data_IF_443828380658
#
_entry.id   IF_443828380658
#
_cell.length_a   1.000
_cell.length_b   1.000
_cell.length_c   1.000
_cell.angle_alpha   90.00
_cell.angle_beta   90.00
_cell.angle_gamma   90.00
#
_symmetry.space_group_name_H-M   'P 1'
#
loop_
_entity.id
_entity.type
_entity.pdbx_description
1 polymer ?
#
# COMPACT_ATOMS: atom_id res chain seq x y z
N UNK A 1 -5.86 46.26 11.92
CA UNK A 1 -4.67 45.27 11.58
C UNK A 1 -5.67 44.61 10.40
N UNK A 2 -5.41 45.26 9.15
CA UNK A 2 -5.03 44.35 8.13
C UNK A 2 -4.54 43.10 8.01
N UNK A 3 -4.56 41.72 8.24
CA UNK A 3 -3.88 40.24 7.45
C UNK A 3 -4.67 40.36 6.03
N UNK A 4 -3.77 40.05 5.17
CA UNK A 4 -4.09 39.82 4.27
C UNK A 4 -4.32 38.84 3.95
N UNK A 5 -5.56 38.68 3.20
CA UNK A 5 -6.29 36.94 3.65
C UNK A 5 -5.32 35.70 2.74
N UNK A 6 -5.50 35.01 3.91
CA UNK A 6 -4.88 33.52 3.37
C UNK A 6 -4.21 33.40 1.97
N UNK A 7 -3.62 32.22 1.84
CA UNK A 7 -2.88 31.96 0.26
C UNK A 7 -3.95 31.32 -0.22
N UNK A 8 -4.23 30.99 -1.32
CA UNK A 8 -5.05 29.54 -2.05
C UNK A 8 -5.13 28.64 -1.48
N UNK A 9 -3.40 28.10 -1.25
CA UNK A 9 -3.31 26.87 -0.82
C UNK A 9 -3.28 26.75 0.76
N UNK A 10 -2.77 27.63 1.28
CA UNK A 10 -2.77 27.40 2.71
C UNK A 10 -4.62 27.57 3.17
N UNK A 11 -5.42 27.61 2.38
CA UNK A 11 -7.14 27.66 2.64
C UNK A 11 -7.28 26.63 2.26
N UNK A 12 -6.83 26.12 1.62
CA UNK A 12 -7.13 24.33 0.91
C UNK A 12 -6.25 23.33 1.68
N UNK A 13 -5.30 23.87 2.15
CA UNK A 13 -4.61 22.57 3.18
C UNK A 13 -5.01 22.63 3.79
N UNK A 14 -6.00 23.69 4.93
CA UNK A 14 -6.76 24.10 5.80
C UNK A 14 -8.10 22.72 5.81
N UNK A 15 -8.32 23.11 4.61
CA UNK A 15 -9.32 22.40 4.30
C UNK A 15 -9.11 20.51 4.35
N UNK A 16 -8.22 20.13 3.89
CA UNK A 16 -7.59 19.04 4.07
C UNK A 16 -7.51 18.53 5.20
N UNK A 17 -6.76 19.47 6.55
CA UNK A 17 -6.54 19.12 7.52
C UNK A 17 -8.19 18.99 8.98
N UNK A 18 -9.34 19.69 7.43
CA UNK A 18 -10.30 19.72 8.58
C UNK A 18 -11.16 18.05 8.01
N UNK A 19 -10.57 17.59 6.78
CA UNK A 19 -11.35 16.33 6.32
C UNK A 19 -10.95 14.93 7.23
N UNK A 20 -12.26 14.33 7.60
CA UNK A 20 -12.03 12.72 7.63
C UNK A 20 -11.21 11.65 6.23
N UNK A 21 -10.18 11.23 7.36
CA UNK A 21 -9.94 10.75 6.10
C UNK A 21 -10.03 8.95 6.52
N UNK A 22 -9.70 8.17 5.61
CA UNK A 22 -9.83 6.38 5.66
C UNK A 22 -8.69 5.92 5.22
N UNK A 23 -7.79 5.54 5.72
CA UNK A 23 -6.61 5.23 5.16
C UNK A 23 -6.90 3.20 4.04
N UNK A 24 -7.14 3.59 3.14
CA UNK A 24 -7.77 2.38 2.29
C UNK A 24 -6.67 1.19 2.87
N UNK A 25 -5.10 1.05 2.90
CA UNK A 25 -4.24 0.30 3.00
C UNK A 25 -3.05 0.58 3.59
N UNK A 26 -2.79 -0.14 4.82
CA UNK A 26 -1.41 0.16 5.48
C UNK A 26 -0.97 -1.40 6.06
N UNK A 27 0.06 -1.38 6.98
CA UNK A 27 1.10 -2.37 6.85
C UNK A 27 1.76 -2.06 8.45
N UNK A 28 0.38 -1.43 9.37
CA UNK A 28 0.62 -1.23 10.58
C UNK A 28 0.07 -2.28 11.28
N UNK A 29 1.04 -2.69 12.48
CA UNK A 29 0.71 -3.60 13.35
C UNK A 29 0.06 -2.95 14.33
N UNK A 30 -1.63 -3.48 15.10
CA UNK A 30 -2.09 -3.07 16.21
C UNK A 30 -1.32 -3.22 17.33
N UNK A 31 -0.64 -4.22 17.49
CA UNK A 31 0.40 -4.56 18.62
C UNK A 31 1.13 -3.87 18.96
N UNK A 32 2.03 -2.73 17.76
CA UNK A 32 3.34 -1.88 17.84
C UNK A 32 2.88 -1.07 16.77
N UNK A 33 2.25 -0.17 16.66
CA UNK A 33 1.55 0.54 15.84
C UNK A 33 2.55 1.98 15.44
N UNK A 34 3.76 2.32 16.24
CA UNK A 34 4.95 2.95 16.37
C UNK A 34 6.16 2.50 16.07
N UNK A 35 6.80 3.23 16.00
CA UNK A 35 8.54 3.06 15.77
C UNK A 35 9.32 2.66 17.37
N UNK A 36 10.20 1.71 17.66
CA UNK A 36 10.77 1.77 19.17
C UNK A 36 12.02 2.54 19.31
N UNK A 37 12.60 2.98 17.98
CA UNK A 37 13.86 3.71 17.95
C UNK A 37 14.10 4.63 17.10
N UNK A 38 15.06 5.70 16.46
CA UNK A 38 15.58 6.64 15.46
C UNK A 38 15.87 5.51 14.28
N UNK A 39 16.30 4.51 14.57
CA UNK A 39 16.68 3.48 13.71
C UNK A 39 16.23 2.64 12.70
N UNK A 40 14.60 2.82 13.51
CA UNK A 40 13.54 1.69 12.79
C UNK A 40 12.50 2.81 11.30
N UNK A 41 12.94 4.58 11.92
CA UNK A 41 12.32 5.45 10.59
C UNK A 41 13.40 5.21 9.41
N UNK A 42 14.86 5.15 9.71
CA UNK A 42 15.30 4.99 9.16
C UNK A 42 15.63 3.62 8.33
N UNK A 43 15.17 2.48 8.13
CA UNK A 43 14.70 1.02 7.83
C UNK A 43 13.56 1.24 6.79
N UNK A 44 12.99 2.14 6.63
CA UNK A 44 12.05 2.68 5.75
C UNK A 44 12.25 1.82 4.26
N UNK A 45 11.40 0.97 3.51
CA UNK A 45 12.52 0.81 2.75
C UNK A 45 12.35 2.21 1.31
N UNK A 46 11.38 3.12 1.13
CA UNK A 46 12.05 4.17 0.83
C UNK A 46 13.56 4.11 1.05
N UNK A 47 13.86 5.07 2.27
CA UNK A 47 15.07 5.29 2.52
C UNK A 47 16.64 4.16 2.15
N UNK A 48 16.25 3.28 2.57
CA UNK A 48 17.33 2.19 2.25
C UNK A 48 17.51 1.90 0.86
N UNK A 49 16.40 1.88 0.22
CA UNK A 49 16.76 2.21 -0.92
C UNK A 49 17.63 3.14 -2.24
N UNK A 50 17.23 4.66 -1.14
CA UNK A 50 18.14 5.82 -1.51
C UNK A 50 19.09 5.80 -0.78
N UNK A 51 19.31 5.25 0.47
CA UNK A 51 21.18 5.08 0.84
C UNK A 51 22.05 3.91 0.04
N UNK A 52 21.00 3.34 -0.74
CA UNK A 52 22.13 2.11 -1.63
C UNK A 52 22.16 2.98 -2.72
N UNK A 53 21.15 3.89 -3.18
CA UNK A 53 21.59 4.35 -4.61
C UNK A 53 22.56 5.55 -4.38
N UNK A 54 22.30 6.17 -3.27
CA UNK A 54 23.70 6.75 -3.05
C UNK A 54 25.16 6.24 -2.51
N UNK A 55 25.51 4.91 -2.20
CA UNK A 55 26.75 4.43 -2.27
C UNK A 55 27.20 3.54 -0.66
N UNK A 56 25.55 3.79 -0.09
CA UNK A 56 25.80 3.14 0.92
C UNK A 56 26.30 1.71 1.16
N UNK A 57 27.23 0.94 2.22
CA UNK A 57 27.70 -0.25 2.32
C UNK A 57 26.58 -1.22 2.67
N UNK A 58 26.42 -2.54 1.89
CA UNK A 58 25.32 -3.05 2.58
C UNK A 58 25.12 -3.48 4.58
N UNK A 59 26.51 -3.14 5.07
CA UNK A 59 26.55 -3.65 6.45
C UNK A 59 25.82 -3.03 7.49
N UNK A 60 25.32 -1.70 6.60
CA UNK A 60 24.72 -0.41 7.04
C UNK A 60 23.47 -0.27 6.60
N UNK A 61 22.91 -1.05 5.94
CA UNK A 61 21.34 -1.10 6.03
C UNK A 61 21.00 -2.03 6.05
N UNK A 62 21.46 -2.76 7.11
CA UNK A 62 20.60 -3.97 8.17
C UNK A 62 19.63 -3.31 8.78
N UNK A 63 18.13 -4.02 9.54
CA UNK A 63 17.54 -3.78 9.73
C UNK A 63 18.04 -3.36 11.06
N UNK A 64 17.62 -2.00 11.75
CA UNK A 64 18.07 -1.49 13.27
C UNK A 64 17.15 -2.35 14.58
N UNK A 65 17.80 -2.45 15.17
CA UNK A 65 17.25 -2.89 16.59
C UNK A 65 17.67 -1.86 17.72
N UNK A 66 16.61 -1.83 18.79
CA UNK A 66 17.08 -0.73 19.48
C UNK A 66 18.59 -0.46 20.16
N UNK A 67 19.15 -1.42 20.53
CA UNK A 67 20.45 -2.11 20.88
C UNK A 67 21.63 -1.19 19.79
N UNK A 68 21.18 -1.33 18.30
CA UNK A 68 21.91 -0.78 17.75
C UNK A 68 21.53 0.52 17.07
N UNK A 69 20.77 0.91 17.10
CA UNK A 69 19.72 1.84 16.44
C UNK A 69 21.04 3.08 16.31
N UNK A 70 21.39 3.74 17.32
CA UNK A 70 22.61 5.13 17.36
C UNK A 70 23.30 4.51 16.54
N UNK A 71 24.13 3.53 16.96
CA UNK A 71 25.14 3.37 15.85
C UNK A 71 24.77 3.32 14.27
N UNK A 72 23.88 2.87 13.94
CA UNK A 72 23.71 2.55 12.70
C UNK A 72 23.01 3.47 11.98
N UNK A 73 22.43 5.22 13.17
CA UNK A 73 22.04 5.81 12.21
C UNK A 73 23.17 7.13 12.12
N UNK A 74 24.35 7.20 12.89
CA UNK A 74 25.49 7.72 12.95
C UNK A 74 26.28 7.56 11.61
N UNK A 75 26.56 6.47 11.46
CA UNK A 75 26.97 5.35 10.10
C UNK A 75 26.24 5.49 8.90
N UNK A 76 24.79 5.85 8.89
CA UNK A 76 24.23 6.30 7.96
C UNK A 76 24.33 7.71 7.39
N UNK A 77 23.88 8.81 8.67
CA UNK A 77 24.04 10.11 8.34
C UNK A 77 25.23 10.66 7.20
N UNK A 78 26.45 10.19 6.97
CA UNK A 78 26.45 10.98 5.72
C UNK A 78 26.33 10.70 4.27
N UNK A 79 25.08 9.31 4.20
CA UNK A 79 24.15 9.38 3.09
C UNK A 79 23.11 9.57 3.06
N UNK A 80 22.64 9.72 4.32
CA UNK A 80 21.10 10.29 4.58
C UNK A 80 21.09 12.03 4.14
N UNK A 81 22.51 12.98 4.08
CA UNK A 81 22.94 14.11 3.58
C UNK A 81 23.21 13.58 2.25
N UNK A 82 23.34 12.87 1.21
CA UNK A 82 23.44 12.91 -0.18
C UNK A 82 21.87 12.28 -0.73
N UNK A 83 21.03 12.23 -0.27
CA UNK A 83 19.91 11.85 -0.40
C UNK A 83 18.57 13.30 -0.06
N UNK A 84 19.38 13.97 0.60
CA UNK A 84 18.35 15.22 1.12
C UNK A 84 17.37 15.79 0.68
N UNK A 85 17.72 15.86 -0.99
CA UNK A 85 16.50 16.23 -1.91
C UNK A 85 16.24 15.44 -1.86
N UNK A 86 15.57 13.86 -2.08
CA UNK A 86 14.46 13.09 -2.42
C UNK A 86 13.45 13.52 -1.46
N UNK A 87 12.22 12.55 -2.22
CA UNK A 87 11.10 12.78 -1.45
C UNK A 87 10.66 11.71 0.31
N UNK A 88 11.36 10.60 -0.26
CA UNK A 88 11.71 9.77 1.27
C UNK A 88 12.64 10.54 2.44
N UNK A 89 13.45 11.08 2.22
CA UNK A 89 14.02 12.27 2.99
C UNK A 89 13.52 13.20 3.41
N UNK A 90 12.65 14.10 2.17
CA UNK A 90 11.75 15.32 2.86
C UNK A 90 10.60 14.17 3.95
N UNK A 91 9.87 13.44 3.34
CA UNK A 91 9.05 12.56 4.74
C UNK A 91 9.52 12.00 5.98
N UNK A 92 11.02 11.91 6.11
CA UNK A 92 11.61 11.11 6.87
C UNK A 92 11.70 12.37 8.18
N UNK A 93 11.96 13.89 7.19
CA UNK A 93 12.38 14.82 8.04
C UNK A 93 11.08 15.66 8.70
N UNK A 94 9.59 15.51 8.45
CA UNK A 94 8.29 15.51 8.40
C UNK A 94 8.11 15.28 9.66
N UNK A 95 8.60 13.35 9.70
CA UNK A 95 8.26 12.79 10.81
C UNK A 95 9.16 13.29 12.23
N UNK A 96 10.66 13.70 11.70
CA UNK A 96 11.60 14.08 12.70
C UNK A 96 11.12 15.88 13.05
N UNK A 97 11.01 16.39 12.47
CA UNK A 97 10.58 17.82 12.48
C UNK A 97 8.98 18.04 13.67
N UNK A 98 7.90 17.38 13.19
CA UNK A 98 6.76 17.41 13.21
C UNK A 98 6.46 16.61 14.26
N UNK A 99 7.05 15.74 14.65
CA UNK A 99 6.36 14.62 15.64
C UNK A 99 7.59 14.40 16.94
N UNK A 100 8.84 15.01 16.91
CA UNK A 100 9.44 14.82 17.77
C UNK A 100 10.38 16.28 18.07
N UNK A 101 9.93 17.16 17.69
CA UNK A 101 10.10 18.48 17.95
C UNK A 101 11.74 18.87 17.19
N UNK A 102 11.97 18.37 16.43
CA UNK A 102 13.06 18.79 15.79
C UNK A 102 13.57 19.57 14.62
N UNK A 103 13.86 20.92 15.30
CA UNK A 103 13.62 22.07 14.14
C UNK A 103 14.60 22.07 13.28
N UNK A 104 16.26 21.38 13.81
CA UNK A 104 17.81 21.63 12.73
C UNK A 104 17.28 20.81 11.54
N UNK A 105 17.49 22.12 10.36
CA UNK A 105 17.41 21.54 8.83
C UNK A 105 18.11 19.82 8.43
N UNK A 106 19.23 19.41 9.47
CA UNK A 106 19.39 18.39 9.15
C UNK A 106 19.77 17.46 10.12
N UNK A 107 19.71 16.38 10.51
CA UNK A 107 20.38 15.53 11.91
C UNK A 107 21.40 15.45 12.47
N UNK A 108 22.10 16.12 13.11
CA UNK A 108 23.71 16.63 13.79
C UNK A 108 24.18 14.81 14.10
N UNK A 109 25.40 14.59 14.36
CA UNK A 109 25.69 13.56 14.88
C UNK A 109 25.72 13.48 16.26
N UNK A 110 25.72 14.72 16.74
CA UNK A 110 25.73 15.06 17.99
C UNK A 110 24.16 14.78 18.74
N UNK A 111 23.43 14.89 18.05
CA UNK A 111 22.23 15.19 18.39
C UNK A 111 20.86 13.52 18.82
N UNK A 112 21.79 12.64 17.56
CA UNK A 112 21.43 11.19 17.68
C UNK A 112 20.74 10.66 18.57
N UNK A 113 21.66 10.62 19.71
CA UNK A 113 21.90 10.09 20.82
C UNK A 113 20.45 10.26 21.36
N UNK A 114 19.78 12.01 21.35
CA UNK A 114 18.97 12.73 22.28
C UNK A 114 17.92 12.26 21.23
N UNK A 115 17.59 12.67 20.29
CA UNK A 115 16.44 11.90 19.18
C UNK A 115 16.08 10.96 19.36
N UNK A 116 17.23 9.78 19.50
CA UNK A 116 16.36 8.57 19.61
C UNK A 116 15.99 8.08 20.77
N UNK A 117 16.55 8.59 21.78
CA UNK A 117 15.91 8.89 23.43
C UNK A 117 14.33 9.42 22.96
N UNK A 118 14.44 10.37 22.59
CA UNK A 118 12.48 11.10 22.33
C UNK A 118 11.85 9.86 21.90
N UNK A 119 12.50 9.19 20.22
CA UNK A 119 11.62 8.15 19.16
C UNK A 119 11.40 7.29 20.31
N UNK A 120 12.03 6.67 21.22
CA UNK A 120 11.90 5.70 22.05
C UNK A 120 11.06 6.16 23.22
N UNK A 121 11.28 7.49 24.19
CA UNK A 121 10.13 8.09 24.84
C UNK A 121 8.76 7.76 24.44
N UNK A 122 8.41 8.19 23.06
CA UNK A 122 7.42 8.08 23.00
C UNK A 122 6.66 6.96 22.06
N UNK A 123 7.52 5.95 21.79
CA UNK A 123 7.13 3.95 21.86
C UNK A 123 6.53 3.93 23.29
N UNK A 124 6.87 4.50 24.36
CA UNK A 124 6.22 3.96 25.41
C UNK A 124 4.84 4.92 25.81
N UNK A 125 4.61 5.49 25.29
CA UNK A 125 3.44 6.60 25.10
C UNK A 125 2.08 5.68 24.51
N UNK A 126 0.82 5.13 25.67
CA UNK A 126 -0.07 4.32 25.15
C UNK A 126 -0.78 5.13 24.46
N UNK A 127 -0.99 6.29 24.12
CA UNK A 127 -1.89 7.32 23.33
C UNK A 127 -1.07 7.66 22.04
N UNK A 128 0.19 7.47 21.46
CA UNK A 128 1.16 8.10 21.04
C UNK A 128 0.48 7.74 19.47
N UNK A 129 -0.45 6.61 18.92
CA UNK A 129 -0.45 6.31 17.70
C UNK A 129 -1.98 6.81 17.75
N UNK A 130 -2.54 7.31 18.64
CA UNK A 130 -4.08 8.05 18.85
C UNK A 130 -3.87 9.38 18.44
N UNK A 131 -2.67 10.07 18.82
CA UNK A 131 -2.49 11.54 18.89
C UNK A 131 -1.95 11.60 16.87
N UNK A 132 -1.05 10.82 16.71
CA UNK A 132 -0.88 10.88 15.35
C UNK A 132 -2.08 10.48 14.54
N UNK A 133 -2.72 9.56 14.14
CA UNK A 133 -3.71 9.27 13.22
C UNK A 133 -5.10 9.84 14.05
N UNK A 134 -5.74 10.19 14.98
CA UNK A 134 -6.82 10.52 15.19
C UNK A 134 -6.54 12.52 14.76
N UNK A 135 -5.31 13.13 15.99
CA UNK A 135 -5.49 14.39 16.22
C UNK A 135 -4.25 14.95 14.37
N UNK A 136 -3.10 14.48 14.51
CA UNK A 136 -2.48 14.94 13.06
C UNK A 136 -3.39 14.75 12.05
N UNK A 137 -3.62 13.48 11.56
CA UNK A 137 -3.89 12.91 10.18
C UNK A 137 -5.61 12.88 10.32
N UNK A 138 -6.42 13.16 11.37
CA UNK A 138 -8.09 13.05 11.18
C UNK A 138 -8.59 11.77 10.44
N UNK A 139 -7.36 10.47 10.30
CA UNK A 139 -8.52 8.89 10.68
C UNK A 139 -8.88 8.62 11.14
N UNK A 140 -10.27 8.05 10.22
CA UNK A 140 -11.00 7.35 10.93
C UNK A 140 -11.24 6.15 11.23
N UNK A 141 -10.31 5.13 10.18
CA UNK A 141 -10.76 4.10 9.62
C UNK A 141 -9.46 3.57 9.19
N UNK A 142 -8.73 2.68 8.97
CA UNK A 142 -7.78 1.87 8.95
C UNK A 142 -7.86 0.68 7.85
N UNK A 143 -7.23 -0.01 6.65
CA UNK A 143 -7.05 -1.19 6.65
C UNK A 143 -6.04 -1.69 6.40
N UNK A 144 -5.37 -2.66 7.61
CA UNK A 144 -4.18 -3.51 7.57
C UNK A 144 -3.94 -4.47 7.19
N UNK A 145 -3.03 -5.01 6.90
CA UNK A 145 -2.86 -6.74 6.51
C UNK A 145 -3.03 -7.71 7.50
N UNK A 146 -3.87 -8.40 7.49
CA UNK A 146 -4.54 -9.65 8.22
C UNK A 146 -3.10 -9.90 8.63
N UNK A 147 -1.96 -10.12 8.01
CA UNK A 147 -0.84 -11.04 8.71
C UNK A 147 -0.33 -9.97 9.72
N UNK A 148 -0.49 -9.06 9.93
CA UNK A 148 -0.41 -8.08 10.89
C UNK A 148 -1.15 -7.84 11.92
N UNK A 149 -2.59 -8.91 12.47
CA UNK A 149 -3.23 -8.64 13.11
C UNK A 149 -3.02 -9.25 14.72
N UNK A 150 -3.13 -8.19 15.32
CA UNK A 150 -3.12 -9.16 16.81
C UNK A 150 -3.18 -10.20 17.02
N UNK A 151 -2.20 -10.94 17.78
CA UNK A 151 -2.56 -12.63 18.27
C UNK A 151 -1.84 -12.20 19.60
N UNK A 152 -2.70 -11.19 20.51
CA UNK A 152 -2.49 -10.88 21.53
C UNK A 152 -3.79 -11.56 22.51
N UNK A 153 -3.40 -11.32 23.94
CA UNK A 153 -4.16 -12.54 24.25
C UNK A 153 -6.07 -11.41 24.54
N UNK A 154 -5.67 -10.07 24.13
CA UNK A 154 -6.60 -9.26 23.31
C UNK A 154 -7.01 -8.42 22.12
N UNK A 155 -7.39 -8.88 20.81
CA UNK A 155 -7.18 -8.63 20.13
C UNK A 155 -7.87 -7.23 19.61
N UNK A 156 -9.01 -7.45 20.77
CA UNK A 156 -10.01 -6.13 20.61
C UNK A 156 -9.36 -5.00 21.24
N UNK A 157 -7.97 -5.15 22.13
CA UNK A 157 -7.28 -3.74 23.18
C UNK A 157 -6.56 -3.43 22.32
N UNK A 158 -5.47 -4.22 21.45
CA UNK A 158 -4.37 -3.88 20.56
C UNK A 158 -5.16 -2.59 19.05
N UNK A 159 -6.56 -3.17 18.52
CA UNK A 159 -7.14 -2.53 18.19
C UNK A 159 -7.90 -1.46 18.84
N UNK A 160 -8.26 -1.53 19.49
CA UNK A 160 -8.46 0.04 20.46
C UNK A 160 -7.14 1.06 20.83
N UNK A 161 -6.07 0.21 21.10
CA UNK A 161 -5.07 1.23 21.22
C UNK A 161 -4.55 2.41 20.03
N UNK A 162 -5.12 1.92 18.66
CA UNK A 162 -4.84 2.90 17.47
C UNK A 162 -5.87 3.97 17.57
N UNK A 163 -7.13 4.08 18.71
CA UNK A 163 -7.81 5.06 18.39
C UNK A 163 -8.99 5.42 17.40
N UNK A 164 -9.06 4.28 16.51
CA UNK A 164 -9.84 4.23 15.12
C UNK A 164 -10.52 2.77 15.00
N UNK A 165 -11.37 3.13 13.76
CA UNK A 165 -12.08 2.03 13.13
C UNK A 165 -10.81 1.12 12.80
N UNK A 166 -10.06 -0.15 12.71
CA UNK A 166 -9.16 -1.02 12.24
C UNK A 166 -10.54 -2.28 11.52
N UNK A 167 -9.63 -2.33 10.02
CA UNK A 167 -10.22 -3.36 9.06
C UNK A 167 -8.78 -3.92 8.41
N UNK A 168 -9.05 -4.84 7.74
CA UNK A 168 -8.01 -6.44 7.56
C UNK A 168 -7.92 -6.29 5.92
N UNK A 169 -7.07 -6.58 5.32
CA UNK A 169 -7.32 -6.94 3.69
C UNK A 169 -6.46 -8.22 3.91
N UNK A 170 -6.57 -9.42 3.42
CA UNK A 170 -5.59 -10.04 2.90
C UNK A 170 -4.99 -10.10 1.57
N UNK A 171 -3.72 -10.22 1.78
CA UNK A 171 -1.85 -9.91 0.73
C UNK A 171 -2.34 -11.23 0.59
N UNK A 172 -3.05 -11.41 -1.00
CA UNK A 172 -2.84 -12.72 -2.04
C UNK A 172 -1.82 -12.75 -2.69
N UNK A 173 -0.46 -12.07 -2.83
CA UNK A 173 0.20 -11.44 -3.47
C UNK A 173 1.12 -13.06 -3.46
N UNK A 174 1.67 -13.85 -2.27
CA UNK A 174 2.07 -15.30 -2.63
C UNK A 174 1.51 -15.96 -3.31
N UNK A 175 0.16 -16.11 -3.18
CA UNK A 175 -0.49 -16.94 -3.96
C UNK A 175 -0.34 -16.69 -5.59
N UNK A 176 -0.08 -15.46 -6.07
CA UNK A 176 -0.01 -14.82 -7.32
C UNK A 176 1.45 -14.28 -7.92
N UNK A 177 2.38 -14.46 -6.77
CA UNK A 177 3.09 -14.17 -7.74
C UNK A 177 4.28 -15.56 -7.45
N UNK A 178 4.58 -16.37 -8.33
CA UNK A 178 5.50 -17.35 -7.64
C UNK A 178 6.79 -17.30 -8.32
N UNK A 179 7.18 -15.70 -7.92
CA UNK A 179 8.78 -15.03 -8.69
C UNK A 179 8.47 -14.07 -7.26
N UNK A 180 7.31 -13.56 -6.62
CA UNK A 180 7.99 -12.75 -5.71
C UNK A 180 8.70 -12.32 -4.67
N UNK A 181 10.11 -12.17 -4.54
CA UNK A 181 10.98 -12.06 -2.83
C UNK A 181 9.68 -11.75 -1.82
N UNK A 182 9.84 -12.44 -1.39
CA UNK A 182 9.15 -11.85 0.14
C UNK A 182 9.76 -10.81 0.64
N UNK A 183 9.23 -10.38 1.77
CA UNK A 183 9.92 -9.52 2.51
C UNK A 183 11.44 -10.08 2.96
N UNK A 184 11.66 -11.20 3.07
CA UNK A 184 13.43 -11.75 3.36
C UNK A 184 13.51 -11.61 1.45
N UNK A 185 14.40 -10.59 1.07
CA UNK A 185 15.36 -10.60 0.27
C UNK A 185 16.22 -12.00 0.03
N UNK A 186 16.14 -12.97 1.38
CA UNK A 186 17.27 -13.85 1.45
C UNK A 186 16.40 -15.14 1.04
N UNK A 187 14.96 -15.03 0.73
CA UNK A 187 14.15 -16.51 0.28
C UNK A 187 13.72 -16.64 -1.02
N UNK A 188 14.30 -16.73 -2.02
CA UNK A 188 13.54 -17.22 -2.99
C UNK A 188 12.72 -18.38 -2.59
N UNK A 189 11.34 -17.97 -2.63
CA UNK A 189 10.67 -19.37 -2.64
C UNK A 189 11.53 -20.20 -4.06
N UNK A 190 12.17 -21.13 -4.16
CA UNK A 190 12.09 -21.69 -5.79
C UNK A 190 10.98 -22.47 -6.23
N UNK A 191 10.15 -21.72 -7.23
CA UNK A 191 9.62 -22.20 -7.97
C UNK A 191 8.74 -23.99 -7.74
N UNK A 192 9.43 -24.82 -7.40
CA UNK A 192 9.45 -25.98 -6.91
C UNK A 192 8.87 -26.22 -5.34
N UNK A 193 8.84 -25.50 -4.90
CA UNK A 193 7.76 -25.12 -3.49
C UNK A 193 6.16 -25.10 -3.71
N UNK A 194 6.11 -24.08 -4.88
CA UNK A 194 4.93 -22.87 -5.33
C UNK A 194 3.18 -24.33 -4.29
N UNK A 195 3.45 -25.25 -5.15
CA UNK A 195 1.99 -26.05 -4.14
C UNK A 195 2.36 -26.38 -3.15
N UNK A 196 3.64 -26.59 -2.38
CA UNK A 196 3.56 -26.65 -0.74
C UNK A 196 3.13 -25.88 -0.35
N UNK A 197 2.96 -24.19 -0.89
CA UNK A 197 2.37 -23.00 -0.67
C UNK A 197 0.90 -23.33 -0.50
N UNK A 198 0.10 -23.85 -1.61
CA UNK A 198 -0.79 -23.70 -1.66
C UNK A 198 -1.71 -24.66 -1.28
N UNK A 199 -0.74 -25.93 -0.91
CA UNK A 199 -1.45 -27.27 -0.26
C UNK A 199 -1.72 -26.30 1.65
N UNK A 200 -0.44 -25.18 2.16
CA UNK A 200 -0.25 -24.91 3.56
C UNK A 200 -1.23 -24.10 3.46
N UNK A 201 -1.87 -23.50 2.25
CA UNK A 201 -2.79 -22.31 2.21
C UNK A 201 -4.05 -22.60 2.10
N UNK A 202 -4.58 -23.66 1.30
CA UNK A 202 -5.61 -24.07 1.53
C UNK A 202 -6.43 -25.27 2.32
N UNK A 203 -5.08 -25.61 2.78
CA UNK A 203 -5.77 -26.90 3.59
C UNK A 203 -5.84 -28.16 2.75
N UNK A 204 -5.59 -28.66 1.48
CA UNK A 204 -5.08 -29.60 1.01
C UNK A 204 -4.53 -29.74 -0.57
N UNK A 205 -4.05 -30.37 -0.85
CA UNK A 205 -3.04 -30.65 -2.46
C UNK A 205 -4.84 -30.80 -3.48
N UNK A 206 -4.49 -30.00 -4.41
CA UNK A 206 -5.74 -30.08 -5.05
C UNK A 206 -5.11 -31.08 -7.10
N UNK A 207 -5.90 -32.26 -6.66
CA UNK A 207 -6.07 -32.94 -7.91
C UNK A 207 -6.58 -32.95 -9.13
N UNK A 208 -7.25 -31.57 -9.25
CA UNK A 208 -8.12 -31.32 -10.33
C UNK A 208 -8.48 -29.66 -10.02
N UNK A 209 -8.35 -28.87 -11.23
CA UNK A 209 -9.44 -27.71 -11.70
C UNK A 209 -10.42 -27.26 -10.28
N UNK A 210 -11.24 -28.23 -10.28
CA UNK A 210 -12.73 -28.44 -9.62
C UNK A 210 -12.00 -28.44 -8.08
N UNK A 211 -10.90 -29.39 -7.90
CA UNK A 211 -10.97 -29.26 -6.51
C UNK A 211 -10.19 -27.94 -5.93
N UNK A 212 -8.90 -27.51 -7.01
CA UNK A 212 -8.75 -26.23 -7.03
C UNK A 212 -9.52 -24.81 -6.35
N UNK A 213 -10.37 -24.82 -7.34
CA UNK A 213 -11.35 -23.88 -7.09
C UNK A 213 -12.15 -23.89 -5.89
N UNK A 214 -12.51 -25.45 -5.70
CA UNK A 214 -12.95 -25.21 -4.55
C UNK A 214 -12.55 -24.77 -3.09
N UNK A 215 -11.65 -25.79 -3.23
CA UNK A 215 -10.49 -25.24 -2.11
C UNK A 215 -9.55 -23.73 -1.68
N UNK A 216 -9.75 -22.93 -3.13
CA UNK A 216 -9.62 -21.48 -3.02
C UNK A 216 -10.70 -21.03 -2.38
N UNK A 217 -12.20 -21.54 -3.12
CA UNK A 217 -13.33 -20.60 -2.24
C UNK A 217 -13.32 -21.05 -1.04
N UNK A 218 -13.49 -22.23 -0.50
CA UNK A 218 -13.24 -22.32 0.51
C UNK A 218 -12.46 -21.63 1.39
N UNK A 219 -11.34 -21.85 1.02
CA UNK A 219 -10.25 -20.67 1.55
C UNK A 219 -10.96 -19.49 2.32
N UNK A 220 -11.13 -18.96 0.74
CA UNK A 220 -11.94 -17.31 1.09
C UNK A 220 -12.73 -17.14 2.01
N UNK A 221 -13.66 -17.76 1.73
CA UNK A 221 -15.07 -17.96 2.76
C UNK A 221 -14.49 -17.96 3.98
N UNK A 222 -13.81 -18.62 4.52
CA UNK A 222 -12.94 -18.67 5.89
C UNK A 222 -12.14 -17.89 6.22
N UNK A 223 -11.40 -16.84 5.22
CA UNK A 223 -10.61 -15.91 5.61
C UNK A 223 -10.73 -14.37 5.27
N UNK A 224 -11.55 -14.68 4.00
CA UNK A 224 -12.30 -12.84 4.00
C UNK A 224 -13.46 -12.62 4.09
N UNK A 225 -13.78 -12.59 5.61
CA UNK A 225 -15.02 -12.68 6.60
C UNK A 225 -14.85 -11.15 7.22
N UNK A 226 -15.75 -10.93 7.97
CA UNK A 226 -16.04 -10.04 8.94
C UNK A 226 -15.24 -9.00 9.00
N UNK A 227 -14.33 -8.59 9.40
CA UNK A 227 -13.42 -7.58 9.22
C UNK A 227 -13.02 -7.27 8.48
N UNK A 228 -12.10 -8.56 7.65
CA UNK A 228 -11.23 -8.68 6.23
C UNK A 228 -12.09 -8.36 5.06
N UNK A 229 -11.98 -7.18 4.67
CA UNK A 229 -13.11 -6.37 3.89
C UNK A 229 -12.72 -6.23 1.98
N UNK A 230 -11.34 -6.70 2.08
CA UNK A 230 -10.66 -6.74 0.29
C UNK A 230 -9.54 -7.60 0.65
N UNK A 231 -9.13 -7.99 -0.83
CA UNK A 231 -7.55 -8.84 -1.22
C UNK A 231 -7.02 -7.89 -1.71
N UNK A 232 -5.52 -7.92 -1.56
CA UNK A 232 -4.56 -7.28 -1.65
C UNK A 232 -3.75 -8.28 -2.77
N UNK A 233 -3.26 -7.86 -3.49
CA UNK A 233 -2.25 -8.26 -4.80
C UNK A 233 -1.63 -7.90 -5.48
N UNK A 234 -0.28 -8.27 -5.49
CA UNK A 234 1.04 -7.52 -6.53
C UNK A 234 1.11 -8.85 -7.54
N UNK A 235 0.08 -8.02 -8.54
CA UNK A 235 -0.29 -9.07 -10.37
C UNK A 235 1.31 -8.71 -10.43
N UNK A 236 2.09 -10.30 -11.18
CA UNK A 236 2.72 -10.31 -12.02
C UNK A 236 2.51 -9.62 -13.56
N UNK A 237 3.14 -9.41 -14.39
CA UNK A 237 3.03 -9.09 -15.73
C UNK A 237 2.74 -10.49 -16.81
N UNK A 238 3.59 -11.63 -15.77
CA UNK A 238 3.49 -12.75 -16.78
C UNK A 238 1.68 -13.47 -16.17
N UNK A 239 1.24 -13.12 -14.98
CA UNK A 239 0.05 -13.67 -14.87
C UNK A 239 -0.90 -13.81 -15.46
N UNK A 240 -1.68 -14.95 -16.68
CA UNK A 240 -2.72 -14.25 -17.82
C UNK A 240 -4.00 -15.29 -16.72
N UNK A 241 -4.50 -14.11 -16.29
CA UNK A 241 -5.97 -14.19 -15.69
C UNK A 241 -7.48 -14.39 -16.53
N UNK A 242 -6.68 -15.78 -17.86
CA UNK A 242 -7.83 -16.23 -18.55
C UNK A 242 -8.42 -17.23 -18.35
N UNK A 243 -9.35 -17.80 -18.66
CA UNK A 243 -10.34 -19.11 -18.45
C UNK A 243 -9.02 -20.75 -18.65
N UNK A 244 -8.64 -21.04 -17.38
CA UNK A 244 -7.95 -22.31 -17.22
C UNK A 244 -8.20 -23.09 -18.12
N UNK A 245 -7.60 -23.82 -19.10
CA UNK A 245 -7.92 -25.05 -19.49
C UNK A 245 -8.07 -26.53 -18.44
N UNK A 246 -9.21 -26.71 -18.33
CA UNK A 246 -9.32 -27.99 -17.00
C UNK A 246 -8.52 -29.12 -17.15
N UNK A 247 -8.02 -30.09 -18.81
CA UNK A 247 -7.67 -30.83 -19.04
C UNK A 247 -5.66 -30.75 -18.82
N UNK A 248 -5.57 -29.51 -18.99
CA UNK A 248 -4.18 -28.66 -18.55
C UNK A 248 -3.63 -29.23 -17.11
N UNK A 249 -4.72 -28.27 -16.87
CA UNK A 249 -4.33 -27.96 -15.36
C UNK A 249 -4.73 -29.01 -14.24
N UNK A 250 -5.10 -29.89 -14.52
CA UNK A 250 -5.58 -31.41 -14.28
C UNK A 250 -4.52 -32.71 -14.58
N UNK A 251 -3.84 -32.88 -15.57
CA UNK A 251 -2.50 -32.88 -16.12
C UNK A 251 -1.20 -32.63 -15.27
N UNK A 252 -1.30 -31.31 -15.08
CA UNK A 252 -0.21 -30.58 -14.36
C UNK A 252 -0.38 -31.06 -12.81
N UNK A 253 -1.53 -30.71 -12.10
CA UNK A 253 -1.96 -31.25 -10.59
C UNK A 253 -1.43 -32.57 -10.51
N UNK A 254 -1.79 -33.13 -11.31
CA UNK A 254 -1.69 -35.01 -11.13
C UNK A 254 -0.36 -35.11 -11.40
N UNK A 255 0.10 -35.09 -12.46
CA UNK A 255 1.84 -35.12 -12.26
C UNK A 255 2.98 -34.63 -11.22
N UNK A 256 2.18 -33.35 -10.87
CA UNK A 256 3.27 -32.76 -9.51
C UNK A 256 2.91 -33.91 -8.70
N UNK A 257 1.23 -34.43 -8.23
CA UNK A 257 1.32 -34.74 -7.07
C UNK A 257 1.86 -36.07 -7.13
N UNK A 258 2.53 -37.44 -8.48
CA UNK A 258 2.93 -38.11 -8.65
C UNK A 258 4.41 -37.82 -8.01
N UNK A 259 4.87 -36.84 -8.06
CA UNK A 259 5.93 -36.45 -7.72
C UNK A 259 7.01 -35.80 -8.81
N UNK A 260 6.44 -35.46 -10.16
CA UNK A 260 7.12 -35.46 -10.95
C UNK A 260 7.45 -33.78 -11.03
N UNK A 261 8.57 -32.73 -10.93
CA UNK A 261 8.55 -31.49 -10.77
C UNK A 261 8.19 -31.07 -12.29
N UNK A 262 7.58 -29.87 -11.69
CA UNK A 262 6.85 -28.89 -12.44
C UNK A 262 8.22 -27.97 -13.22
N UNK A 263 7.84 -27.50 -14.14
CA UNK A 263 8.25 -26.52 -15.24
C UNK A 263 7.82 -25.16 -14.51
N UNK A 264 8.84 -24.16 -15.06
CA UNK A 264 8.42 -22.72 -14.44
C UNK A 264 6.75 -22.29 -15.06
N UNK A 265 7.20 -22.36 -16.60
CA UNK A 265 6.27 -22.25 -17.26
C UNK A 265 4.19 -22.58 -16.86
N UNK A 266 5.17 -24.06 -16.39
CA UNK A 266 4.07 -25.10 -16.00
C UNK A 266 3.44 -24.75 -14.43
N UNK A 267 4.20 -24.10 -13.54
CA UNK A 267 3.78 -23.34 -12.59
C UNK A 267 2.83 -22.40 -12.68
N UNK A 268 3.68 -21.63 -13.18
CA UNK A 268 2.58 -19.89 -14.10
C UNK A 268 1.38 -20.34 -14.73
N UNK A 269 1.22 -21.55 -15.13
CA UNK A 269 -0.06 -22.30 -14.93
C UNK A 269 -1.37 -22.37 -14.34
N UNK A 270 -0.63 -22.53 -13.02
CA UNK A 270 -1.29 -23.35 -12.03
C UNK A 270 -1.39 -22.26 -10.78
N UNK A 271 -0.38 -20.79 -10.97
CA UNK A 271 -0.81 -19.30 -10.35
C UNK A 271 -1.77 -19.11 -10.91
N UNK A 272 -1.46 -19.01 -12.22
CA UNK A 272 -2.80 -18.39 -13.43
C UNK A 272 -4.20 -19.29 -13.00
N UNK A 273 -4.19 -20.37 -12.81
CA UNK A 273 -5.33 -20.46 -12.58
C UNK A 273 -5.69 -20.28 -10.92
N UNK A 274 -4.88 -20.08 -9.84
CA UNK A 274 -5.36 -20.02 -8.42
C UNK A 274 -6.29 -18.23 -8.75
N UNK A 275 -5.26 -17.30 -9.42
CA UNK A 275 -5.44 -16.06 -9.81
C UNK A 275 -7.22 -15.81 -10.09
N UNK A 276 -7.17 -16.75 -10.98
CA UNK A 276 -8.69 -16.98 -12.06
C UNK A 276 -9.48 -17.32 -10.92
N UNK A 277 -9.25 -18.43 -10.22
CA UNK A 277 -10.40 -18.91 -8.85
C UNK A 277 -10.57 -17.58 -8.35
N UNK A 278 -9.60 -17.16 -7.41
CA UNK A 278 -9.75 -15.72 -6.41
C UNK A 278 -10.64 -14.68 -7.25
N UNK A 279 -10.53 -14.16 -8.89
CA UNK A 279 -11.14 -13.92 -9.32
C UNK A 279 -12.71 -13.85 -9.33
N UNK A 280 -12.70 -15.02 -9.72
CA UNK A 280 -14.22 -15.72 -9.93
C UNK A 280 -14.70 -15.94 -8.39
N UNK A 281 -14.11 -16.07 -7.49
CA UNK A 281 -15.07 -16.21 -6.11
C UNK A 281 -15.12 -14.17 -5.59
N UNK A 282 -14.26 -13.96 -5.69
CA UNK A 282 -14.47 -12.26 -5.75
C UNK A 282 -15.76 -11.54 -6.54
N UNK A 283 -15.82 -12.12 -8.01
CA UNK A 283 -17.03 -11.74 -8.86
C UNK A 283 -18.30 -12.33 -7.90
N UNK A 284 -18.68 -13.39 -7.77
CA UNK A 284 -19.57 -14.17 -7.21
C UNK A 284 -20.03 -13.30 -6.05
N UNK A 285 -19.11 -13.31 -4.98
CA UNK A 285 -18.97 -12.40 -3.58
C UNK A 285 -19.28 -10.93 -3.22
N UNK A 286 -18.80 -10.25 -4.75
CA UNK A 286 -19.15 -8.65 -4.56
C UNK A 286 -17.73 -7.77 -3.71
N UNK A 287 -16.53 -9.13 -4.13
CA UNK A 287 -15.42 -8.75 -2.88
C UNK A 287 -14.28 -7.39 -3.71
N UNK A 288 -13.89 -6.91 -3.16
CA UNK A 288 -12.92 -6.18 -3.51
C UNK A 288 -11.02 -6.74 -4.20
N UNK A 289 -10.73 -6.73 -4.95
CA UNK A 289 -9.29 -6.83 -5.09
C UNK A 289 -8.44 -5.57 -5.38
N UNK A 290 -7.65 -5.10 -4.82
CA UNK A 290 -6.84 -4.03 -4.82
C UNK A 290 -5.31 -4.89 -5.14
N UNK A 291 -5.05 -4.55 -6.71
CA UNK A 291 -4.26 -4.98 -7.92
C UNK A 291 -3.00 -3.17 -7.57
N UNK A 292 -1.55 -4.09 -7.10
CA UNK A 292 -0.78 -3.45 -6.88
C UNK A 292 0.35 -3.59 -7.97
N UNK A 293 1.45 -2.94 -8.44
CA UNK A 293 2.79 -2.86 -8.76
C UNK A 293 2.31 -3.06 -10.69
N UNK A 294 1.77 -2.33 -11.23
CA UNK A 294 1.33 -2.31 -12.33
C UNK A 294 2.62 -1.20 -13.48
N UNK A 295 3.43 -2.35 -13.77
CA UNK A 295 4.50 -1.44 -14.74
C UNK A 295 5.66 -0.76 -13.62
N UNK A 296 5.96 -1.24 -12.40
CA UNK A 296 7.13 -1.35 -11.68
C UNK A 296 8.26 -0.98 -12.19
N UNK A 297 8.51 -2.09 -13.15
CA UNK A 297 10.39 -2.06 -13.73
C UNK A 297 10.53 -1.80 -15.23
N UNK A 298 11.63 -0.88 -15.21
CA UNK A 298 11.88 -0.57 -16.51
C UNK A 298 12.56 -2.08 -17.16
N UNK A 299 12.19 -2.89 -16.37
CA UNK A 299 12.37 -4.59 -17.49
C UNK A 299 11.11 -5.52 -17.14
N UNK A 300 10.52 -5.41 -16.92
CA UNK A 300 9.01 -5.66 -17.17
C UNK A 300 7.79 -4.98 -18.18
N UNK A 301 7.61 -5.72 -19.46
CA UNK A 301 6.49 -5.25 -20.06
C UNK A 301 5.15 -4.99 -19.33
N UNK A 302 4.84 -3.79 -19.25
CA UNK A 302 3.67 -2.63 -19.06
C UNK A 302 2.76 -4.37 -18.47
N UNK A 303 2.05 -3.65 -17.24
CA UNK A 303 0.33 -4.77 -17.33
C UNK A 303 -0.34 -4.21 -18.71
N UNK A 304 -0.88 -5.20 -19.16
CA UNK A 304 -1.38 -4.49 -20.53
C UNK A 304 -2.78 -4.20 -20.19
N UNK A 305 -3.25 -2.85 -20.45
CA UNK A 305 -4.27 -2.04 -19.79
C UNK A 305 -5.18 -3.18 -20.67
N UNK A 306 -5.16 -3.43 -22.07
CA UNK A 306 -6.36 -4.44 -22.72
C UNK A 306 -6.67 -5.65 -21.73
N UNK A 307 -5.43 -6.38 -20.89
CA UNK A 307 -5.98 -7.56 -19.81
C UNK A 307 -6.55 -7.00 -18.68
N UNK A 308 -6.39 -5.81 -18.17
CA UNK A 308 -6.95 -4.96 -17.20
C UNK A 308 -8.36 -5.07 -17.80
N UNK A 309 -8.65 -4.58 -18.45
CA UNK A 309 -10.16 -4.39 -19.27
C UNK A 309 -10.70 -6.26 -19.35
N UNK A 310 -10.29 -6.99 -19.86
CA UNK A 310 -10.45 -7.78 -19.70
C UNK A 310 -11.38 -8.56 -18.76
N UNK A 311 -10.25 -8.24 -17.64
CA UNK A 311 -10.91 -8.94 -16.13
C UNK A 311 -11.96 -7.99 -15.80
N UNK A 312 -12.20 -6.91 -16.01
CA UNK A 312 -12.97 -5.74 -15.39
C UNK A 312 -14.40 -6.49 -16.09
N UNK A 313 -14.52 -6.77 -17.43
CA UNK A 313 -15.50 -7.53 -18.80
C UNK A 313 -15.71 -8.64 -17.80
N UNK A 314 -14.80 -9.41 -17.64
CA UNK A 314 -15.49 -10.71 -17.33
C UNK A 314 -15.46 -11.38 -16.28
N UNK A 315 -14.89 -10.35 -14.87
CA UNK A 315 -15.61 -10.30 -13.42
C UNK A 315 -16.14 -8.63 -12.90
N UNK A 316 -16.99 -8.48 -13.25
CA UNK A 316 -17.96 -7.35 -13.06
C UNK A 316 -18.74 -7.49 -12.09
N UNK A 317 -18.74 -8.74 -11.61
CA UNK A 317 -19.44 -8.29 -10.08
C UNK A 317 -18.25 -8.29 -9.13
N UNK A 318 -16.70 -8.08 -9.01
CA UNK A 318 -15.94 -7.94 -8.12
C UNK A 318 -15.46 -6.15 -8.54
N UNK A 319 -15.30 -5.69 -7.39
CA UNK A 319 -14.53 -4.50 -7.59
C UNK A 319 -12.86 -4.59 -7.61
N UNK A 320 -12.32 -3.92 -8.93
CA UNK A 320 -11.11 -3.81 -8.95
C UNK A 320 -10.64 -2.61 -8.68
N UNK A 321 -9.52 -2.35 -7.56
CA UNK A 321 -9.15 -1.34 -7.06
C UNK A 321 -7.52 -1.16 -7.47
N UNK A 322 -6.80 -0.31 -8.64
CA UNK A 322 -5.61 -0.46 -9.36
C UNK A 322 -4.95 0.83 -8.68
N UNK A 323 -3.54 0.40 -7.85
CA UNK A 323 -3.23 0.66 -6.77
C UNK A 323 -1.02 0.62 -7.45
N UNK A 324 -0.59 1.94 -7.15
CA UNK A 324 1.01 1.09 -7.41
C UNK A 324 1.52 0.54 -8.63
N UNK A 325 1.20 2.20 -9.95
CA UNK A 325 1.39 1.89 -11.29
C UNK A 325 2.52 3.03 -11.88
N UNK A 326 3.38 2.52 -12.48
CA UNK A 326 4.43 3.45 -12.99
C UNK A 326 3.54 4.94 -13.83
N UNK A 327 3.94 5.91 -13.41
CA UNK A 327 3.57 7.12 -14.06
C UNK A 327 3.37 6.89 -16.04
N UNK A 328 3.94 6.44 -16.41
CA UNK A 328 3.89 6.03 -17.89
C UNK A 328 2.71 5.33 -18.28
N UNK A 329 1.98 4.58 -17.19
CA UNK A 329 0.70 3.70 -17.11
C UNK A 329 -0.60 4.14 -16.72
N UNK A 330 -0.03 5.45 -15.92
CA UNK A 330 -1.31 6.11 -15.43
C UNK A 330 -2.70 6.72 -16.10
N UNK A 331 -1.89 7.47 -17.39
CA UNK A 331 -2.94 7.70 -18.11
C UNK A 331 -4.04 6.64 -18.55
N UNK A 332 -3.44 5.38 -18.52
CA UNK A 332 -4.64 4.53 -19.60
C UNK A 332 -5.06 3.93 -18.29
N UNK A 333 -4.77 4.06 -16.83
CA UNK A 333 -5.14 3.67 -16.01
C UNK A 333 -6.52 4.01 -15.46
N UNK A 334 -6.53 5.63 -15.65
CA UNK A 334 -7.44 6.45 -15.39
C UNK A 334 -8.28 6.46 -16.76
N UNK A 335 -8.26 5.97 -18.00
CA UNK A 335 -9.10 5.91 -19.08
C UNK A 335 -9.96 4.34 -18.58
N UNK A 336 -9.46 3.63 -18.26
CA UNK A 336 -9.94 2.54 -17.35
C UNK A 336 -10.99 2.53 -16.78
N UNK A 337 -10.45 3.27 -15.27
CA UNK A 337 -11.45 3.80 -14.69
C UNK A 337 -12.62 4.80 -14.95
N UNK A 338 -12.71 4.97 -15.68
CA UNK A 338 -13.82 6.06 -16.21
C UNK A 338 -14.31 5.13 -17.48
N UNK A 339 -14.22 4.08 -17.66
CA UNK A 339 -14.73 3.40 -19.16
C UNK A 339 -15.36 2.24 -18.09
N UNK A 340 -14.84 2.00 -16.32
CA UNK A 340 -15.49 0.54 -16.66
C UNK A 340 -15.79 0.77 -15.18
N UNK A 341 -17.44 0.67 -15.01
CA UNK A 341 -18.02 0.67 -13.15
C UNK A 341 -16.68 -0.16 -11.98
N UNK A 342 -16.82 -0.66 -12.37
CA UNK A 342 -15.73 -1.47 -11.33
C UNK A 342 -14.82 -1.20 -10.99
N UNK A 343 -13.91 -0.54 -12.01
CA UNK A 343 -12.73 0.02 -11.68
C UNK A 343 -12.72 1.23 -11.02
N UNK A 344 -11.42 0.99 -9.91
CA UNK A 344 -11.43 2.30 -9.07
C UNK A 344 -10.03 2.44 -8.93
N UNK A 345 -9.21 3.87 -8.18
CA UNK A 345 -8.11 4.11 -8.49
C UNK A 345 -7.59 4.17 -6.98
N UNK A 346 -6.36 3.87 -6.41
CA UNK A 346 -6.17 3.72 -4.73
C UNK A 346 -4.69 4.51 -5.01
N UNK A 347 -4.67 5.77 -3.84
CA UNK A 347 -3.42 6.30 -3.66
C UNK A 347 -2.78 6.62 -4.57
N UNK A 348 -1.48 6.86 -3.52
CA UNK A 348 -0.23 6.69 -4.15
C UNK A 348 0.45 5.53 -3.53
N UNK A 349 2.09 5.63 -3.93
CA UNK A 349 3.00 4.17 -3.85
C UNK A 349 4.52 4.67 -3.02
N UNK A 350 5.04 3.67 -2.62
CA UNK A 350 6.25 4.03 -2.54
C UNK A 350 7.62 5.13 -3.02
N UNK A 351 7.12 4.82 -4.84
CA UNK A 351 7.97 5.85 -5.98
C UNK A 351 6.92 6.96 -5.75
N UNK A 352 5.60 7.00 -5.35
CA UNK A 352 4.88 8.30 -5.65
C UNK A 352 4.79 9.34 -5.16
N UNK A 353 5.31 8.82 -3.75
CA UNK A 353 4.95 9.64 -2.89
C UNK A 353 6.09 11.04 -2.61
N UNK A 354 5.97 12.01 -3.81
CA UNK A 354 6.65 12.71 -4.14
C UNK A 354 5.22 13.95 -4.82
N UNK A 355 5.36 15.36 -3.69
CA UNK A 355 4.15 15.92 -3.99
C UNK A 355 3.80 16.62 -5.44
N UNK A 356 5.38 16.83 -6.51
CA UNK A 356 4.60 17.09 -7.65
C UNK A 356 4.11 16.08 -8.38
N UNK A 357 4.66 14.71 -8.20
CA UNK A 357 3.66 13.75 -9.10
C UNK A 357 2.57 13.74 -8.22
N UNK A 358 1.88 13.80 -7.33
CA UNK A 358 1.36 13.27 -6.56
C UNK A 358 0.23 14.62 -7.00
N UNK A 359 0.24 15.83 -7.27
CA UNK A 359 -0.57 17.06 -7.44
C UNK A 359 -0.50 16.85 -8.88
N UNK A 360 0.61 16.46 -9.96
CA UNK A 360 0.53 15.92 -11.56
C UNK A 360 -0.59 14.95 -11.80
N UNK A 361 -0.76 14.32 -11.12
CA UNK A 361 -1.76 12.77 -11.35
C UNK A 361 -2.84 13.06 -10.89
N UNK A 362 -2.92 13.79 -9.44
CA UNK A 362 -4.60 14.24 -8.79
C UNK A 362 -5.04 15.28 -9.90
N UNK A 363 -4.78 16.35 -10.41
CA UNK A 363 -5.24 16.78 -11.13
C UNK A 363 -5.49 15.69 -12.27
N UNK A 364 -4.98 15.06 -12.98
CA UNK A 364 -5.09 14.43 -14.03
C UNK A 364 -6.36 13.69 -14.04
N UNK A 365 -6.55 12.65 -12.15
CA UNK A 365 -7.65 11.79 -12.40
C UNK A 365 -9.19 12.81 -11.97
N UNK A 366 -8.89 14.11 -11.49
CA UNK A 366 -10.23 15.25 -11.28
C UNK A 366 -10.93 15.04 -12.67
N UNK A 367 -10.09 15.79 -14.07
CA UNK A 367 -10.51 15.55 -15.45
C UNK A 367 -10.86 14.43 -16.00
N UNK A 368 -10.33 13.31 -15.70
CA UNK A 368 -10.93 11.95 -16.49
C UNK A 368 -11.60 11.01 -15.41
N UNK A 369 -11.60 11.18 -14.16
CA UNK A 369 -11.95 10.11 -13.49
C UNK A 369 -12.97 10.20 -12.43
N UNK A 370 -14.35 9.82 -12.16
CA UNK A 370 -15.28 9.94 -11.68
C UNK A 370 -14.75 10.17 -10.29
N UNK A 371 -15.14 11.23 -9.40
CA UNK A 371 -14.31 11.46 -8.18
C UNK A 371 -14.35 10.09 -7.20
N UNK A 372 -16.09 9.63 -7.53
CA UNK A 372 -16.23 8.26 -6.26
C UNK A 372 -15.55 7.42 -6.69
N UNK A 373 -14.72 6.94 -7.89
CA UNK A 373 -13.55 6.28 -8.05
C UNK A 373 -12.29 6.78 -7.65
N UNK A 374 -11.78 7.73 -6.77
CA UNK A 374 -10.51 7.76 -6.63
C UNK A 374 -10.48 8.16 -5.11
N UNK A 375 -9.92 6.70 -4.53
CA UNK A 375 -9.34 6.59 -3.53
C UNK A 375 -8.24 7.86 -2.89
N UNK A 376 -8.30 8.74 -2.68
CA UNK A 376 -7.28 9.41 -2.33
C UNK A 376 -5.97 9.18 -1.84
N UNK A 377 -6.52 8.50 -0.14
CA UNK A 377 -5.06 7.81 0.36
C UNK A 377 -4.90 6.56 0.66
N UNK A 378 -4.27 5.70 0.62
CA UNK A 378 -3.58 4.41 0.83
C UNK A 378 -2.33 4.49 1.31
N UNK A 379 -1.80 4.39 3.01
CA UNK A 379 -0.23 4.72 3.42
C UNK A 379 0.64 4.17 2.46
N UNK A 380 0.80 2.66 2.98
CA UNK A 380 0.99 1.52 2.74
C UNK A 380 2.51 1.64 4.03
N UNK A 381 2.19 2.54 5.03
CA UNK A 381 3.15 2.89 6.01
C UNK A 381 2.72 1.82 6.91
N UNK A 382 4.36 1.04 7.12
CA UNK A 382 4.88 0.21 8.61
C UNK A 382 4.29 0.69 9.89
N UNK A 383 3.95 1.62 9.59
CA UNK A 383 3.61 2.46 11.01
C UNK A 383 3.18 4.13 11.12
N UNK A 384 2.75 4.02 12.32
CA UNK A 384 2.14 5.57 12.09
C UNK A 384 2.89 6.82 11.80
N UNK A 385 4.14 7.02 12.50
CA UNK A 385 4.77 7.86 11.66
C UNK A 385 5.07 8.27 10.07
N UNK A 386 5.27 6.73 9.30
CA UNK A 386 5.17 6.87 8.38
C UNK A 386 3.94 6.98 7.72
N UNK A 387 3.47 6.77 8.13
CA UNK A 387 1.39 6.90 7.88
C UNK A 387 1.27 8.20 7.87
N UNK A 388 1.82 9.27 8.89
CA UNK A 388 1.53 10.57 8.75
C UNK A 388 2.48 11.51 7.73
N UNK A 389 3.79 10.99 8.06
CA UNK A 389 4.42 11.55 6.77
C UNK A 389 4.29 11.35 5.19
N UNK A 390 3.60 10.12 4.85
CA UNK A 390 2.75 9.93 3.54
C UNK A 390 1.79 10.65 3.42
N UNK A 391 0.88 11.16 4.48
CA UNK A 391 -0.35 12.21 4.70
C UNK A 391 0.23 13.21 4.35
N UNK A 392 1.17 13.67 4.78
CA UNK A 392 2.04 14.68 4.73
C UNK A 392 1.79 15.10 3.00
N UNK A 393 2.86 14.77 2.69
CA UNK A 393 2.99 14.31 0.65
C UNK A 393 1.76 14.11 0.10
N UNK A 394 1.08 14.27 0.33
CA UNK A 394 -0.60 13.46 -0.03
C UNK A 394 -1.34 15.05 0.33
N UNK A 395 -1.22 15.50 1.28
CA UNK A 395 -1.56 16.73 1.47
C UNK A 395 -1.38 17.75 0.37
N UNK A 396 -0.20 17.97 0.88
CA UNK A 396 0.76 19.12 -0.20
C UNK A 396 0.61 18.67 -1.68
N UNK A 397 0.56 17.68 -2.11
CA UNK A 397 0.54 17.11 -3.73
C UNK A 397 -0.92 17.47 -4.00
N UNK A 398 -2.01 17.08 -3.05
CA UNK A 398 -3.56 17.12 -3.36
C UNK A 398 -3.75 18.14 -3.45
N UNK A 399 -3.14 19.33 -2.76
CA UNK A 399 -3.03 20.69 -2.22
C UNK A 399 -2.95 21.80 -3.38
N UNK A 400 -1.57 21.42 -4.00
CA UNK A 400 -1.12 21.70 -5.53
C UNK A 400 -2.09 21.51 -6.44
N UNK A 401 -2.80 20.49 -6.31
CA UNK A 401 -3.52 19.78 -7.85
C UNK A 401 -4.53 20.67 -7.65
N UNK A 402 -5.25 21.14 -6.60
CA UNK A 402 -6.31 21.86 -6.45
C UNK A 402 -6.30 23.58 -6.78
N UNK A 403 -5.00 23.94 -6.20
CA UNK A 403 -4.68 25.17 -6.64
C UNK A 403 -4.64 25.61 -8.06
N UNK A 404 -4.14 24.38 -8.48
CA UNK A 404 -3.93 24.31 -10.20
C UNK A 404 -5.43 23.93 -10.72
N UNK A 405 -6.18 23.38 -10.44
CA UNK A 405 -7.30 23.19 -10.71
C UNK A 405 -8.50 24.58 -10.89
N UNK A 406 -7.79 25.64 -9.71
CA UNK A 406 -8.70 26.67 -9.32
C UNK A 406 -8.01 27.41 -10.64
N UNK A 407 -6.82 27.21 -10.79
CA UNK A 407 -6.01 28.79 -11.43
C UNK A 407 -6.56 28.45 -12.65
N UNK A 408 -6.69 27.52 -13.55
CA UNK A 408 -6.65 26.70 -14.92
C UNK A 408 -8.32 27.27 -15.36
N UNK A 409 -9.38 27.38 -13.76
CA UNK A 409 -10.91 27.47 -14.00
C UNK A 409 -11.59 26.13 -14.48
N UNK A 410 -10.96 25.11 -13.96
CA UNK A 410 -11.20 24.05 -14.06
C UNK A 410 -12.18 23.68 -12.88
N UNK A 411 -12.05 24.02 -11.54
CA UNK A 411 -12.48 23.74 -10.57
C UNK A 411 -13.11 24.96 -9.72
N UNK A 412 -13.95 25.42 -8.97
CA UNK A 412 -14.28 26.43 -8.10
C UNK A 412 -14.08 25.84 -6.78
N UNK A 413 -13.35 26.80 -6.13
CA UNK A 413 -12.62 26.54 -4.42
C UNK A 413 -13.90 26.06 -3.48
N UNK A 414 -15.13 26.34 -4.00
CA UNK A 414 -16.73 26.53 -3.17
C UNK A 414 -16.60 24.45 -3.31
N UNK A 415 -16.10 23.89 -4.13
CA UNK A 415 -16.58 22.23 -4.40
C UNK A 415 -15.32 21.28 -3.78
N UNK A 416 -14.81 22.12 -3.80
CA UNK A 416 -13.13 21.31 -3.21
C UNK A 416 -13.41 20.38 -1.69
N UNK A 417 -14.40 21.17 -0.58
CA UNK A 417 -14.75 20.18 0.38
C UNK A 417 -15.70 18.60 -0.07
N UNK A 418 -16.37 18.80 -1.03
CA UNK A 418 -17.58 17.95 -1.61
C UNK A 418 -16.28 16.69 -2.12
N UNK A 419 -15.36 17.27 -2.71
CA UNK A 419 -14.74 16.22 -2.96
C UNK A 419 -13.39 15.72 -2.33
N UNK A 420 -12.67 16.24 -1.43
CA UNK A 420 -12.23 16.11 -0.27
C UNK A 420 -13.31 15.07 0.38
N UNK A 421 -13.50 15.12 1.01
CA UNK A 421 -15.38 13.77 1.49
C UNK A 421 -14.79 12.60 0.62
N UNK A 422 -15.44 12.86 -0.52
CA UNK A 422 -15.65 11.91 -1.40
C UNK A 422 -14.29 11.32 -2.02
N UNK A 423 -13.20 11.72 -1.52
CA UNK A 423 -11.97 10.99 -2.02
C UNK A 423 -10.95 10.39 -1.34
N UNK A 424 -11.42 11.25 0.11
CA UNK A 424 -10.25 10.90 1.12
C UNK A 424 -11.71 9.93 2.12
N UNK A 425 -12.51 10.19 2.14
CA UNK A 425 -13.90 9.11 3.38
C UNK A 425 -14.60 8.09 1.79
N UNK A 426 -15.46 8.77 1.39
CA UNK A 426 -16.17 7.82 1.29
C UNK A 426 -16.37 6.47 -0.49
N UNK A 427 -15.41 7.30 -1.22
CA UNK A 427 -14.69 6.53 -1.97
C UNK A 427 -13.86 4.89 -1.51
N UNK A 428 -13.59 5.36 -0.18
CA UNK A 428 -12.67 4.11 0.52
C UNK A 428 -13.48 3.49 1.10
N UNK A 429 -14.98 3.45 1.36
CA UNK A 429 -16.11 3.33 2.31
C UNK A 429 -17.08 2.28 0.79
N UNK A 430 -17.24 2.97 -0.03
CA UNK A 430 -17.73 2.59 -1.15
C UNK A 430 -17.06 1.33 -1.87
N UNK A 431 -15.85 1.64 -2.32
CA UNK A 431 -14.52 0.66 -3.21
C UNK A 431 -14.18 -0.49 -2.08
N UNK A 432 -13.84 -0.03 -0.64
CA UNK A 432 -12.98 -0.72 -0.18
C UNK A 432 -14.25 -1.27 1.32
N UNK A 433 -14.67 -1.03 1.25
CA UNK A 433 -15.86 -1.71 2.31
C UNK A 433 -15.39 -1.23 3.43
N UNK A 434 -14.71 -0.23 4.00
CA UNK A 434 -14.15 0.10 5.48
C UNK A 434 -15.25 0.62 6.20
#
# INVERSE_FOLDING_TARGET
>A
MFTDPPLLIERIARRIDETRVSDGMCRISPDAPGVRCLGELTDYPGIIRELRGAGAPEGILTQATPERSVSLVKQRLPYLRKIRNTGAYWRFMRIINDLYDYTTPEILESDVDSLDARVAASSLEPQWAQQILHERCRIERIACDLGNRSTGVNPATAEDNLGVQVNYFWDATRLLSVDHPSKNAERHVTKPAYTSILETTIGSRPASLAALNRGVGDFLDRTVTGQVRFINARISTRIRLEPADSGAIDSLLARESGGVPLTDDETDQIGSAVGAAIFAWAHEHRRTIVMQGLGRSPHQPYGCPATISRLAKSFRGANLVLADYARDFARHVHHLAASHPNIALAGFSDSTFVTSLIASEFIERLQVVPIGKTIGFASLAPNVEWLYANFQAVRYGTAQGFVQAVEIDHLHENRIHDLLTDSLGNSVIEFLGL
#
